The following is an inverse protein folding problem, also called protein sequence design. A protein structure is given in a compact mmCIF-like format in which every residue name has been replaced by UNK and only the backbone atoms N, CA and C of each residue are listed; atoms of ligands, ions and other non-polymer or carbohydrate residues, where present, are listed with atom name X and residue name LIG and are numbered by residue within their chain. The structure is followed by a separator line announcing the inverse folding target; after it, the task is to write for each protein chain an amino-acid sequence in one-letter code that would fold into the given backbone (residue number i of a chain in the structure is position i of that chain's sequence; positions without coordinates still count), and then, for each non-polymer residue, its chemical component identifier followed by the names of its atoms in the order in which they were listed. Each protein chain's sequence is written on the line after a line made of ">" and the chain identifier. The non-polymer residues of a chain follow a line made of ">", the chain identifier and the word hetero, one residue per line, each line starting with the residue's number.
data_IF_570969660314
#
_entry.id   IF_570969660314
#
_cell.length_a   1.000
_cell.length_b   1.000
_cell.length_c   1.000
_cell.angle_alpha   90.00
_cell.angle_beta   90.00
_cell.angle_gamma   90.00
#
_symmetry.space_group_name_H-M   'P 1'
#
loop_
_entity.id
_entity.type
_entity.pdbx_description
1 polymer ?
#
# COMPACT_ATOMS: atom_id res chain seq x y z
N UNK A 1 1.19 -18.28 14.92
CA UNK A 1 1.93 -18.32 13.19
C UNK A 1 0.39 -17.46 12.24
N UNK A 2 0.64 -16.63 12.17
CA UNK A 2 -0.25 -15.22 11.43
C UNK A 2 0.47 -15.12 10.47
N UNK A 3 1.95 -15.11 9.73
CA UNK A 3 2.69 -14.10 8.98
C UNK A 3 3.36 -14.43 7.81
N UNK A 4 2.58 -15.24 7.41
CA UNK A 4 3.62 -16.09 5.99
C UNK A 4 4.17 -15.14 4.59
N UNK A 5 3.28 -13.96 4.77
CA UNK A 5 3.84 -13.49 3.16
C UNK A 5 4.64 -11.73 3.73
N UNK A 6 4.25 -11.69 5.13
CA UNK A 6 5.27 -10.37 5.74
C UNK A 6 6.50 -11.15 6.45
N UNK A 7 6.94 -12.78 6.79
CA UNK A 7 7.88 -13.27 7.17
C UNK A 7 8.76 -13.88 6.02
N UNK A 8 8.59 -13.83 5.02
CA UNK A 8 9.52 -14.27 4.20
C UNK A 8 10.42 -13.13 3.51
N UNK A 9 10.16 -12.29 3.89
CA UNK A 9 11.17 -10.67 3.79
C UNK A 9 11.85 -11.01 4.78
N UNK A 10 11.51 -11.03 6.02
CA UNK A 10 12.44 -10.98 6.92
C UNK A 10 13.25 -12.06 7.18
N UNK A 11 12.70 -13.63 6.93
CA UNK A 11 13.22 -14.52 7.03
C UNK A 11 14.48 -14.40 5.80
N UNK A 12 14.17 -13.77 4.90
CA UNK A 12 15.22 -13.70 4.01
C UNK A 12 16.69 -12.87 4.27
N UNK A 13 16.36 -11.78 5.19
CA UNK A 13 16.94 -10.85 5.48
C UNK A 13 17.67 -11.60 7.37
N UNK A 14 17.10 -12.40 7.59
CA UNK A 14 17.99 -12.84 8.65
C UNK A 14 19.19 -14.07 8.13
N UNK A 15 18.37 -15.08 6.40
CA UNK A 15 19.06 -15.58 5.98
C UNK A 15 20.47 -14.72 5.36
N UNK A 16 20.75 -13.78 4.88
CA UNK A 16 21.03 -12.84 4.27
C UNK A 16 22.51 -12.29 5.28
N UNK A 17 22.16 -12.02 6.99
CA UNK A 17 22.82 -11.97 7.72
C UNK A 17 23.55 -13.04 8.51
N UNK A 18 22.76 -14.39 8.55
CA UNK A 18 23.19 -15.41 8.59
C UNK A 18 24.67 -15.85 8.09
N UNK A 19 24.79 -15.67 6.79
CA UNK A 19 25.53 -16.02 5.92
C UNK A 19 27.13 -15.16 6.00
N UNK A 20 26.56 -13.79 6.90
CA UNK A 20 28.34 -13.19 7.41
C UNK A 20 28.37 -13.36 8.96
N UNK A 21 27.71 -13.57 9.89
CA UNK A 21 27.77 -13.84 11.16
C UNK A 21 26.78 -14.62 11.71
N UNK A 22 27.20 -16.20 11.70
CA UNK A 22 26.88 -16.88 12.57
C UNK A 22 27.77 -17.37 14.42
N UNK A 23 27.08 -17.47 15.32
CA UNK A 23 25.71 -17.46 15.26
C UNK A 23 25.00 -16.24 15.75
N UNK A 24 23.65 -16.66 15.13
CA UNK A 24 22.56 -14.88 15.47
C UNK A 24 21.83 -15.65 16.52
N UNK A 25 21.23 -15.04 16.91
CA UNK A 25 19.62 -15.09 17.37
C UNK A 25 18.63 -14.43 16.95
N UNK A 26 17.38 -14.95 16.24
CA UNK A 26 16.10 -14.14 16.23
C UNK A 26 15.06 -14.21 17.05
N UNK A 27 14.36 -13.44 17.22
CA UNK A 27 13.32 -13.04 18.13
C UNK A 27 12.30 -12.37 17.30
N UNK A 28 10.87 -12.73 17.52
CA UNK A 28 9.53 -12.15 16.63
C UNK A 28 9.04 -11.45 17.74
N UNK A 29 8.71 -10.60 17.07
CA UNK A 29 7.59 -9.20 18.01
C UNK A 29 6.40 -9.45 17.57
N UNK A 30 5.43 -9.72 19.48
CA UNK A 30 3.93 -9.80 18.78
C UNK A 30 3.20 -8.30 18.71
N UNK A 31 3.66 -7.80 19.99
CA UNK A 31 3.31 -6.24 20.48
C UNK A 31 4.18 -5.13 20.28
N UNK A 32 6.06 -5.54 20.26
CA UNK A 32 6.38 -4.43 20.32
C UNK A 32 6.59 -3.30 19.10
N UNK A 33 7.15 -2.70 19.26
CA UNK A 33 7.33 -1.70 17.85
C UNK A 33 7.76 -2.07 16.61
N UNK A 34 8.75 -3.05 16.77
CA UNK A 34 9.48 -3.92 15.91
C UNK A 34 8.40 -5.37 15.49
N UNK A 35 8.57 -5.79 14.19
CA UNK A 35 8.72 -6.50 13.76
C UNK A 35 9.48 -8.33 13.97
N UNK A 36 10.63 -7.57 14.32
CA UNK A 36 11.66 -9.04 14.34
C UNK A 36 12.91 -7.91 15.17
N UNK A 37 13.77 -9.08 15.85
CA UNK A 37 15.44 -8.58 15.70
C UNK A 37 16.21 -9.82 15.72
N UNK A 38 17.43 -9.61 15.61
CA UNK A 38 18.35 -10.32 15.12
C UNK A 38 19.59 -10.29 16.49
N UNK A 39 20.02 -10.72 17.44
CA UNK A 39 21.06 -10.42 18.21
C UNK A 39 22.19 -11.35 17.46
N UNK A 40 23.58 -10.64 17.17
CA UNK A 40 24.52 -11.60 16.48
C UNK A 40 25.47 -11.86 17.43
N UNK A 41 26.42 -12.79 17.11
CA UNK A 41 27.28 -13.41 18.25
C UNK A 41 28.15 -12.38 19.23
N UNK A 42 28.66 -11.60 18.30
CA UNK A 42 29.31 -9.92 18.94
C UNK A 42 28.34 -9.04 19.97
N UNK A 43 27.25 -9.39 19.87
CA UNK A 43 26.35 -9.15 20.72
C UNK A 43 25.31 -7.55 20.27
N UNK A 44 25.94 -7.61 19.09
CA UNK A 44 25.43 -6.49 18.17
C UNK A 44 23.81 -6.95 17.76
N UNK A 45 23.07 -5.81 17.72
CA UNK A 45 21.51 -5.93 17.57
C UNK A 45 21.03 -5.48 16.38
N UNK A 46 19.92 -6.07 15.90
CA UNK A 46 19.42 -5.39 14.66
C UNK A 46 17.99 -5.23 14.48
N UNK A 47 17.14 -4.35 14.82
CA UNK A 47 15.69 -4.53 14.54
C UNK A 47 14.82 -4.29 13.16
N UNK A 48 14.36 -4.89 12.43
CA UNK A 48 13.49 -5.07 11.24
C UNK A 48 12.04 -4.43 11.82
N UNK A 49 11.57 -3.63 11.11
CA UNK A 49 10.20 -3.53 11.18
C UNK A 49 9.78 -3.01 9.94
N UNK A 50 8.71 -3.38 9.38
CA UNK A 50 7.82 -3.60 8.05
C UNK A 50 6.59 -2.59 7.91
N UNK A 51 6.65 -1.64 6.80
CA UNK A 51 5.59 -0.91 6.79
C UNK A 51 4.23 -2.08 5.95
N UNK A 52 3.29 -2.32 6.35
CA UNK A 52 2.25 -2.90 5.73
C UNK A 52 1.26 -2.14 5.20
N UNK A 53 0.29 -2.84 4.30
CA UNK A 53 -0.45 -2.00 3.06
C UNK A 53 -1.53 -1.15 4.13
N UNK A 54 -2.02 -1.99 5.18
CA UNK A 54 -3.05 -1.26 5.94
C UNK A 54 -2.99 -0.19 6.79
N UNK A 55 -1.31 -0.58 7.08
CA UNK A 55 -1.05 0.92 7.88
C UNK A 55 -0.79 2.09 6.76
N UNK A 56 -1.79 2.95 6.92
CA UNK A 56 -2.10 4.04 6.96
C UNK A 56 -0.18 5.13 7.09
N UNK A 57 -0.23 6.11 6.27
CA UNK A 57 1.10 7.29 6.88
C UNK A 57 1.16 7.31 8.55
N UNK A 58 -0.24 7.19 9.14
CA UNK A 58 -0.27 8.19 10.79
C UNK A 58 0.39 6.66 11.47
N UNK A 59 -0.16 5.56 11.40
CA UNK A 59 -0.03 4.29 12.14
C UNK A 59 1.42 3.95 12.18
N UNK A 60 2.05 4.06 10.96
CA UNK A 60 3.82 3.69 10.55
C UNK A 60 4.03 5.02 11.28
N UNK A 61 4.14 5.99 10.92
CA UNK A 61 4.70 7.32 11.42
C UNK A 61 4.76 7.41 12.97
N UNK A 62 3.54 6.96 13.60
CA UNK A 62 3.85 6.87 15.32
C UNK A 62 4.39 5.55 15.64
N UNK A 63 4.14 4.65 14.71
CA UNK A 63 4.94 3.23 15.55
C UNK A 63 6.62 3.97 15.33
N UNK A 64 6.75 4.44 14.20
CA UNK A 64 8.79 4.67 14.38
C UNK A 64 8.92 5.87 15.43
N UNK A 65 7.77 6.84 15.24
CA UNK A 65 8.07 7.62 16.83
C UNK A 65 8.11 7.19 18.11
N UNK A 66 7.11 6.21 18.44
CA UNK A 66 7.75 5.45 19.35
C UNK A 66 8.72 4.58 19.96
N UNK A 67 9.21 4.21 18.50
CA UNK A 67 10.63 3.51 18.54
C UNK A 67 11.63 4.46 18.85
N UNK A 68 11.97 5.61 18.55
CA UNK A 68 12.78 7.03 18.61
C UNK A 68 12.68 7.53 20.21
N UNK A 69 11.62 7.07 20.99
CA UNK A 69 11.90 7.72 22.15
C UNK A 69 11.97 6.16 23.29
N UNK A 70 11.94 5.39 22.67
CA UNK A 70 12.13 3.83 23.33
C UNK A 70 13.36 2.99 23.36
N UNK A 71 13.27 1.76 23.52
CA UNK A 71 14.59 1.13 23.55
C UNK A 71 15.01 0.87 21.99
N UNK A 72 15.88 1.43 21.59
CA UNK A 72 16.68 0.98 20.10
C UNK A 72 17.66 0.34 19.71
N UNK A 73 17.38 -0.92 19.35
CA UNK A 73 18.75 -1.54 18.85
C UNK A 73 19.77 -0.73 17.99
N UNK A 74 20.87 -1.48 18.01
CA UNK A 74 22.14 -1.16 17.39
C UNK A 74 21.94 -0.29 15.96
N UNK A 75 21.05 -1.10 15.34
CA UNK A 75 20.68 -0.59 14.06
C UNK A 75 19.34 -1.13 13.44
N UNK A 76 18.43 -0.58 12.39
CA UNK A 76 17.43 -0.62 12.16
C UNK A 76 17.52 -1.17 10.54
N UNK A 77 16.69 -2.10 10.10
CA UNK A 77 16.40 -2.15 8.79
C UNK A 77 14.94 -2.08 8.52
N UNK A 78 14.22 -1.24 7.59
CA UNK A 78 13.11 -1.41 7.73
C UNK A 78 12.26 -1.25 6.15
N UNK A 79 11.56 -2.50 6.46
CA UNK A 79 11.06 -3.28 4.80
C UNK A 79 9.88 -2.09 4.10
N UNK A 80 10.34 -1.72 2.62
CA UNK A 80 8.84 -0.72 2.71
C UNK A 80 8.34 -1.64 1.09
N UNK A 81 6.94 -1.05 0.75
CA UNK A 81 6.18 -2.44 -0.55
C UNK A 81 7.08 -1.29 -1.61
N UNK A 82 7.37 -0.38 -1.50
CA UNK A 82 8.11 -0.13 -3.36
C UNK A 82 8.81 1.39 -3.01
N UNK A 83 9.25 1.58 -4.55
CA UNK A 83 10.34 3.05 -4.25
C UNK A 83 9.91 4.28 -3.24
N UNK A 84 8.33 4.69 -4.08
CA UNK A 84 7.74 6.25 -3.04
C UNK A 84 7.43 5.89 -1.47
N UNK A 85 7.41 4.78 -1.48
CA UNK A 85 7.00 4.33 0.44
C UNK A 85 8.54 4.10 0.92
N UNK A 86 9.53 4.11 0.09
CA UNK A 86 10.98 3.54 0.46
C UNK A 86 11.74 5.26 0.95
N UNK A 87 11.58 6.11 -0.38
CA UNK A 87 11.80 7.43 -0.09
C UNK A 87 11.24 7.92 0.90
N UNK A 88 9.64 7.75 0.95
CA UNK A 88 8.95 8.61 1.98
C UNK A 88 9.60 8.41 3.65
N UNK A 89 10.40 7.12 3.98
CA UNK A 89 10.21 6.07 4.76
C UNK A 89 12.20 7.09 5.16
N UNK A 90 12.62 6.90 4.42
CA UNK A 90 13.93 7.86 4.53
C UNK A 90 13.66 9.36 4.66
N UNK A 91 13.37 9.76 4.12
CA UNK A 91 12.55 11.32 4.94
C UNK A 91 12.32 11.52 6.31
N UNK A 92 11.56 10.44 7.11
CA UNK A 92 11.26 10.35 7.94
C UNK A 92 12.29 9.97 9.09
N UNK A 93 12.99 9.05 8.69
CA UNK A 93 14.43 8.51 9.55
C UNK A 93 15.37 9.22 8.91
N UNK A 94 15.60 10.51 8.72
CA UNK A 94 17.04 11.24 8.13
C UNK A 94 17.06 11.46 9.35
N UNK A 95 16.57 11.85 10.49
CA UNK A 95 17.40 12.32 11.98
C UNK A 95 17.25 11.36 12.81
N UNK A 96 17.56 10.01 12.38
CA UNK A 96 17.40 8.80 13.83
C UNK A 96 19.31 8.60 13.97
N UNK A 97 18.73 8.27 15.46
CA UNK A 97 19.76 8.06 16.18
C UNK A 97 20.98 6.84 16.38
N UNK A 98 20.14 5.64 15.38
CA UNK A 98 21.18 5.26 15.42
C UNK A 98 21.05 4.75 13.72
N UNK A 99 21.75 3.85 13.05
CA UNK A 99 22.13 3.51 11.63
C UNK A 99 21.05 2.65 11.35
N UNK A 100 20.00 3.45 10.29
CA UNK A 100 18.99 2.60 9.48
C UNK A 100 18.82 2.41 8.29
N UNK A 101 18.92 1.32 7.82
CA UNK A 101 18.96 0.91 6.36
C UNK A 101 17.09 0.63 5.87
N UNK A 102 16.78 1.29 4.70
CA UNK A 102 15.26 0.75 3.85
C UNK A 102 15.43 0.37 2.72
N UNK A 103 14.64 -0.53 3.01
CA UNK A 103 14.36 -1.88 1.54
C UNK A 103 13.18 -1.76 1.04
N UNK A 104 13.35 -2.75 0.04
CA UNK A 104 11.96 -3.04 -0.71
C UNK A 104 11.62 -4.35 -0.27
N UNK A 105 10.34 -4.49 0.02
CA UNK A 105 10.03 -6.01 0.37
C UNK A 105 10.46 -7.21 -0.35
N UNK A 106 10.04 -6.92 -1.59
CA UNK A 106 9.95 -7.51 -3.31
C UNK A 106 11.66 -7.69 -3.70
N UNK A 107 12.53 -6.43 -3.72
CA UNK A 107 13.60 -7.00 -3.69
C UNK A 107 14.52 -7.72 -2.91
N UNK A 108 14.06 -7.20 -1.38
CA UNK A 108 14.58 -8.27 -0.07
C UNK A 108 14.44 -9.88 -0.35
N UNK A 109 13.30 -10.11 -1.27
CA UNK A 109 12.87 -11.38 -1.09
C UNK A 109 13.83 -12.36 -1.76
N UNK A 110 14.43 -11.58 -2.85
CA UNK A 110 15.01 -12.07 -3.86
C UNK A 110 16.46 -12.20 -3.92
N UNK A 111 16.99 -10.95 -3.20
CA UNK A 111 18.63 -10.49 -3.13
C UNK A 111 18.86 -11.17 -2.57
N UNK A 112 20.50 -11.40 -3.02
CA UNK A 112 21.78 -12.58 -2.88
C UNK A 112 22.81 -11.58 -1.94
N UNK A 113 23.93 -12.10 -1.25
CA UNK A 113 24.57 -11.56 -0.18
C UNK A 113 24.97 -10.27 -0.46
N UNK A 114 25.91 -9.82 -1.78
CA UNK A 114 26.16 -9.21 -2.70
C UNK A 114 25.20 -7.78 -3.29
N UNK A 115 23.81 -8.07 -3.21
CA UNK A 115 22.75 -7.37 -3.91
C UNK A 115 22.86 -5.91 -3.18
N UNK A 116 23.39 -5.24 -3.80
CA UNK A 116 23.30 -3.45 -3.29
C UNK A 116 21.50 -3.12 -3.42
N UNK A 117 20.48 -3.69 -2.73
CA UNK A 117 19.25 -2.91 -2.36
C UNK A 117 19.09 -2.29 -1.02
N UNK A 118 20.10 -2.15 -0.13
CA UNK A 118 19.96 -1.38 0.82
C UNK A 118 19.80 0.05 0.86
N UNK A 119 19.14 0.86 1.56
CA UNK A 119 20.06 2.83 1.17
C UNK A 119 19.59 3.10 2.94
N UNK A 120 20.45 4.08 3.15
CA UNK A 120 20.41 4.55 4.31
C UNK A 120 19.58 5.97 4.05
N UNK A 121 19.11 6.57 4.77
CA UNK A 121 18.19 7.81 5.28
C UNK A 121 18.78 9.13 4.51
N UNK A 122 20.07 8.97 4.32
CA UNK A 122 20.83 9.93 4.23
C UNK A 122 21.88 10.16 2.79
N UNK A 123 21.86 8.63 2.22
CA UNK A 123 22.97 8.43 1.73
C UNK A 123 21.67 8.14 0.12
N UNK A 124 21.96 8.27 -1.43
CA UNK A 124 21.26 7.84 -2.21
C UNK A 124 21.83 6.10 -2.63
N UNK A 125 23.30 5.88 -2.47
CA UNK A 125 23.82 4.77 -2.85
C UNK A 125 23.65 3.77 -2.13
N UNK A 126 22.75 2.42 -2.94
CA UNK A 126 22.51 1.12 -2.55
C UNK A 126 23.81 0.37 -2.01
N UNK A 127 23.80 -0.06 -0.29
CA UNK A 127 24.64 -0.80 -0.01
C UNK A 127 24.07 -2.36 -0.05
N UNK A 128 25.11 -3.26 -0.20
CA UNK A 128 25.38 -5.02 0.08
C UNK A 128 24.49 -5.25 1.34
N UNK A 129 24.69 -6.28 2.06
CA UNK A 129 24.53 -6.57 3.38
C UNK A 129 25.53 -6.83 4.36
N UNK A 130 26.53 -6.58 3.74
CA UNK A 130 28.05 -6.95 4.55
C UNK A 130 28.41 -5.00 4.81
N UNK A 131 27.84 -4.10 4.08
CA UNK A 131 28.21 -2.87 4.25
C UNK A 131 27.08 -2.71 5.70
N UNK A 132 25.51 -3.18 5.29
CA UNK A 132 25.04 -2.87 6.30
C UNK A 132 25.11 -3.12 7.96
N UNK A 133 25.90 -4.37 8.08
CA UNK A 133 26.49 -5.07 9.16
C UNK A 133 27.54 -4.28 9.43
N UNK A 134 28.70 -3.80 8.63
CA UNK A 134 29.59 -3.04 8.94
C UNK A 134 29.12 -2.00 9.87
N UNK A 135 28.18 -1.42 9.69
CA UNK A 135 27.53 0.08 10.43
C UNK A 135 26.85 -0.43 11.50
N UNK A 136 26.15 -1.15 11.72
CA UNK A 136 25.82 -1.64 13.08
C UNK A 136 26.40 -1.27 14.35
N UNK A 137 25.45 -0.41 15.33
CA UNK A 137 26.13 -0.21 16.84
C UNK A 137 26.44 -1.41 17.64
N UNK A 138 27.33 -1.61 18.25
CA UNK A 138 27.21 -2.15 19.23
C UNK A 138 26.77 -2.06 20.32
N UNK A 139 26.02 -0.58 20.34
CA UNK A 139 24.74 -0.13 21.18
C UNK A 139 24.07 -0.05 20.86
N UNK A 140 22.98 -1.15 22.05
CA UNK A 140 21.82 -1.11 21.53
C UNK A 140 21.01 -2.12 22.62
N UNK A 141 20.00 -1.91 22.77
CA UNK A 141 19.34 -2.87 24.14
C UNK A 141 18.00 -2.91 22.82
N UNK A 142 17.34 -4.37 23.02
CA UNK A 142 16.32 -4.61 22.39
C UNK A 142 14.79 -4.32 23.14
N UNK A 143 14.09 -4.03 23.07
CA UNK A 143 12.69 -4.01 23.67
C UNK A 143 12.15 -5.09 24.28
N UNK A 144 12.02 -4.85 25.46
CA UNK A 144 11.39 -6.21 26.27
C UNK A 144 9.65 -6.47 25.70
N UNK A 145 9.46 -7.31 25.10
CA UNK A 145 7.92 -7.84 25.15
C UNK A 145 7.42 -8.10 26.51
N UNK A 146 6.20 -7.54 26.55
CA UNK A 146 5.17 -7.46 27.76
C UNK A 146 4.86 -9.42 27.68
N UNK A 147 4.97 -10.21 28.42
CA UNK A 147 4.12 -11.51 27.81
C UNK A 147 2.81 -11.45 28.06
N UNK A 148 2.58 -11.50 26.62
CA UNK A 148 1.24 -11.86 26.18
C UNK A 148 0.45 -13.49 27.33
N UNK A 149 -0.76 -13.01 27.74
CA UNK A 149 -1.35 -14.06 28.39
C UNK A 149 -1.11 -15.29 27.75
N UNK A 150 -1.19 -16.35 28.41
CA UNK A 150 -1.20 -17.77 27.55
C UNK A 150 -1.71 -18.02 26.27
N UNK A 151 -0.60 -18.24 25.29
CA UNK A 151 -0.40 -18.65 23.72
C UNK A 151 -0.33 -20.16 23.82
N UNK A 152 -1.63 -21.18 23.77
CA UNK A 152 -1.65 -22.85 23.54
C UNK A 152 -0.43 -22.36 22.32
N UNK A 153 -0.03 -24.02 22.26
CA UNK A 153 1.12 -24.44 21.53
C UNK A 153 0.55 -24.39 20.03
N UNK A 154 1.32 -24.42 18.65
CA UNK A 154 0.64 -23.96 17.60
C UNK A 154 0.13 -25.55 17.18
N UNK A 155 -1.16 -25.91 16.91
CA UNK A 155 -1.68 -27.06 16.62
C UNK A 155 -1.27 -27.34 15.48
N UNK A 156 -0.61 -28.06 15.05
CA UNK A 156 -0.07 -28.96 13.84
C UNK A 156 -1.41 -28.93 12.80
N UNK A 157 -0.97 -28.17 11.87
CA UNK A 157 -1.94 -27.67 10.88
C UNK A 157 -2.09 -29.46 9.94
N UNK A 158 -2.96 -30.08 10.03
CA UNK A 158 -3.24 -30.94 8.77
C UNK A 158 -3.63 -30.00 7.97
N UNK A 159 -2.87 -30.55 6.69
CA UNK A 159 -3.44 -29.90 5.35
C UNK A 159 -4.73 -30.72 4.79
N UNK A 160 -5.35 -31.64 5.24
CA UNK A 160 -6.61 -32.00 5.07
C UNK A 160 -7.60 -31.20 5.69
N UNK A 161 -7.28 -30.12 6.30
CA UNK A 161 -8.43 -29.31 7.35
C UNK A 161 -8.85 -28.42 6.23
N UNK A 162 -10.35 -28.11 5.98
CA UNK A 162 -11.35 -27.82 5.29
C UNK A 162 -11.21 -26.18 5.90
N UNK A 163 -10.88 -25.16 4.70
CA UNK A 163 -10.82 -23.50 5.08
C UNK A 163 -11.63 -22.92 6.16
N UNK A 164 -12.93 -23.61 6.41
CA UNK A 164 -14.40 -23.36 7.14
C UNK A 164 -13.59 -23.68 8.90
N UNK A 165 -12.97 -24.85 8.49
CA UNK A 165 -12.39 -24.99 10.33
C UNK A 165 -11.06 -24.77 10.82
N UNK A 166 -10.31 -24.01 9.68
CA UNK A 166 -8.96 -22.97 9.81
C UNK A 166 -9.12 -22.58 10.96
N UNK A 167 -8.71 -22.48 12.25
CA UNK A 167 -8.52 -21.13 13.20
C UNK A 167 -8.17 -19.51 12.43
N UNK A 168 -8.76 -18.65 12.52
CA UNK A 168 -8.40 -17.27 11.38
C UNK A 168 -6.82 -17.06 11.88
N UNK A 169 -6.17 -17.24 13.02
CA UNK A 169 -5.13 -17.28 13.28
C UNK A 169 -3.71 -18.13 12.01
N UNK A 170 -4.60 -19.14 11.70
CA UNK A 170 -3.69 -20.11 10.46
C UNK A 170 -3.97 -19.54 9.00
N UNK A 171 -5.16 -18.99 8.73
CA UNK A 171 -5.61 -18.70 7.51
C UNK A 171 -4.78 -18.25 6.67
N UNK A 172 -3.33 -17.24 7.00
CA UNK A 172 -2.52 -16.55 6.30
C UNK A 172 -1.77 -17.72 5.73
N UNK A 173 -1.32 -18.91 6.30
CA UNK A 173 -0.76 -20.15 5.87
C UNK A 173 -1.31 -21.16 4.84
N UNK A 174 -2.77 -20.84 4.82
CA UNK A 174 -3.66 -21.61 3.95
C UNK A 174 -3.85 -21.24 3.01
N UNK A 175 -4.01 -19.56 2.74
CA UNK A 175 -4.07 -18.86 1.61
C UNK A 175 -2.48 -19.13 0.06
N UNK A 176 -3.22 -19.56 -0.86
CA UNK A 176 -2.12 -19.26 -1.88
C UNK A 176 -1.78 -18.04 -2.36
N UNK A 177 -0.78 -17.76 -3.34
CA UNK A 177 -0.31 -16.34 -3.51
C UNK A 177 -1.22 -15.29 -4.35
N UNK A 178 -2.37 -16.23 -5.05
CA UNK A 178 -3.02 -15.37 -5.80
C UNK A 178 -4.45 -14.82 -4.89
N UNK A 179 -4.40 -15.67 -3.74
CA UNK A 179 -5.51 -15.41 -2.44
C UNK A 179 -5.25 -14.27 -2.10
N UNK A 180 -4.02 -14.26 -1.33
CA UNK A 180 -3.20 -13.16 -0.96
C UNK A 180 -3.14 -11.87 -1.92
N UNK A 181 -3.00 -12.13 -2.64
CA UNK A 181 -3.36 -10.58 -3.87
C UNK A 181 -4.55 -10.14 -4.38
N UNK A 182 -5.63 -11.47 -4.55
CA UNK A 182 -6.79 -10.88 -4.48
C UNK A 182 -7.48 -10.11 -2.91
N UNK A 183 -6.85 -10.66 -1.67
CA UNK A 183 -7.29 -10.18 -0.48
C UNK A 183 -6.23 -8.60 -0.38
N UNK A 184 -5.26 -8.27 -1.06
CA UNK A 184 -4.35 -7.28 -0.98
C UNK A 184 -5.12 -5.67 -1.88
N UNK A 185 -6.05 -6.14 -3.47
CA UNK A 185 -6.06 -5.62 -4.22
C UNK A 185 -8.15 -5.53 -3.90
N UNK A 186 -8.81 -6.54 -2.87
CA UNK A 186 -9.69 -5.86 -2.01
C UNK A 186 -9.64 -4.94 -1.24
N UNK A 187 -8.83 -5.22 -0.53
CA UNK A 187 -8.66 -4.15 1.07
C UNK A 187 -8.16 -3.11 0.44
N UNK A 188 -7.15 -2.45 -0.60
CA UNK A 188 -6.67 -1.41 -1.50
C UNK A 188 -8.33 -0.96 -2.12
N UNK A 189 -9.03 -1.72 -2.63
CA UNK A 189 -10.41 -1.31 -3.62
C UNK A 189 -11.56 -2.06 -2.89
N UNK A 190 -11.73 -1.51 -2.10
CA UNK A 190 -13.59 -1.86 -0.82
C UNK A 190 -14.39 -1.55 -2.17
N UNK A 191 -15.42 -2.53 -2.11
CA UNK A 191 -16.37 -2.48 -2.59
C UNK A 191 -16.47 -2.87 -4.32
N UNK A 192 -15.38 -3.25 -4.77
CA UNK A 192 -14.91 -3.39 -6.17
C UNK A 192 -15.45 -4.63 -6.81
N UNK A 193 -16.15 -3.99 -8.40
CA UNK A 193 -17.42 -5.10 -8.99
C UNK A 193 -16.28 -6.24 -9.41
N UNK A 194 -16.76 -7.09 -9.59
CA UNK A 194 -16.08 -8.65 -9.59
C UNK A 194 -15.36 -8.51 -11.25
N UNK A 195 -15.95 -7.70 -12.04
CA UNK A 195 -15.33 -7.67 -13.27
C UNK A 195 -13.64 -7.02 -13.43
N UNK A 196 -14.19 -5.83 -12.70
CA UNK A 196 -12.77 -5.03 -11.89
C UNK A 196 -11.81 -5.71 -11.52
N UNK A 197 -11.94 -6.52 -10.41
CA UNK A 197 -10.97 -7.36 -9.57
C UNK A 197 -10.32 -8.08 -10.91
N UNK A 198 -10.78 -9.01 -11.59
CA UNK A 198 -10.49 -9.71 -12.41
C UNK A 198 -9.64 -9.40 -13.36
N UNK A 199 -9.94 -7.97 -13.99
CA UNK A 199 -8.96 -6.91 -15.14
C UNK A 199 -7.84 -6.88 -14.10
N UNK A 200 -7.50 -6.45 -13.07
CA UNK A 200 -6.64 -5.89 -11.99
C UNK A 200 -5.69 -6.89 -11.46
N UNK A 201 -6.70 -8.50 -11.49
CA UNK A 201 -5.75 -9.80 -10.77
C UNK A 201 -4.70 -10.14 -12.63
N UNK A 202 -5.27 -10.17 -13.49
CA UNK A 202 -4.97 -10.66 -15.09
C UNK A 202 -5.00 -12.10 -14.96
N UNK A 203 -6.49 -12.22 -14.67
CA UNK A 203 -6.64 -13.53 -14.67
C UNK A 203 -7.84 -14.41 -15.03
N UNK A 204 -8.59 -14.94 -15.64
CA UNK A 204 -9.27 -16.00 -16.36
C UNK A 204 -10.51 -15.66 -14.97
N UNK A 205 -12.05 -15.46 -15.88
CA UNK A 205 -13.17 -15.72 -14.98
C UNK A 205 -13.08 -16.52 -13.71
N UNK A 206 -12.89 -17.98 -14.67
CA UNK A 206 -12.75 -19.21 -13.75
C UNK A 206 -11.85 -19.15 -12.42
N UNK A 207 -10.61 -18.81 -12.88
CA UNK A 207 -9.28 -18.52 -12.00
C UNK A 207 -9.92 -17.61 -10.72
N UNK A 208 -10.73 -16.43 -10.99
CA UNK A 208 -11.03 -15.70 -10.14
C UNK A 208 -12.33 -16.48 -9.06
N UNK A 209 -12.81 -17.21 -10.31
CA UNK A 209 -14.32 -17.76 -9.24
C UNK A 209 -13.60 -18.76 -8.38
N UNK A 210 -12.81 -19.58 -8.67
CA UNK A 210 -11.80 -20.63 -7.76
C UNK A 210 -10.88 -19.70 -6.74
N UNK A 211 -10.47 -18.36 -6.68
CA UNK A 211 -10.15 -17.55 -5.89
C UNK A 211 -11.02 -17.48 -4.47
N UNK A 212 -11.86 -16.76 -5.52
CA UNK A 212 -13.66 -16.18 -4.46
C UNK A 212 -14.02 -17.18 -3.73
N UNK A 213 -13.86 -18.26 -3.97
CA UNK A 213 -14.58 -19.81 -3.22
C UNK A 213 -13.64 -19.59 -2.09
N UNK A 214 -12.54 -20.06 -2.39
CA UNK A 214 -11.62 -20.32 -1.18
C UNK A 214 -11.46 -19.11 -0.05
N UNK A 215 -11.57 -17.71 -0.23
CA UNK A 215 -11.79 -16.91 0.29
C UNK A 215 -13.19 -16.43 1.05
N UNK A 216 -13.89 -17.29 -0.21
CA UNK A 216 -15.58 -16.88 0.98
C UNK A 216 -15.54 -17.94 2.12
N UNK A 217 -14.98 -19.30 2.20
CA UNK A 217 -15.20 -20.29 2.61
C UNK A 217 -13.79 -20.52 3.29
N UNK A 218 -12.75 -19.47 3.66
CA UNK A 218 -12.22 -19.02 4.89
C UNK A 218 -13.38 -17.43 5.30
N UNK A 219 -14.20 -17.27 5.52
CA UNK A 219 -15.06 -15.90 5.67
C UNK A 219 -14.00 -14.83 5.67
N UNK A 220 -12.68 -14.64 4.72
CA UNK A 220 -12.20 -13.52 4.26
C UNK A 220 -13.12 -12.22 3.82
N UNK A 221 -13.71 -12.58 2.69
CA UNK A 221 -14.31 -11.56 1.87
C UNK A 221 -15.73 -11.82 1.85
N UNK A 222 -16.69 -11.10 1.92
CA UNK A 222 -18.39 -10.72 1.82
C UNK A 222 -18.32 -10.56 0.05
N UNK A 223 -19.86 -10.60 -0.07
CA UNK A 223 -20.15 -10.03 -1.72
C UNK A 223 -21.34 -9.20 -0.88
N UNK A 224 -21.44 -7.93 -1.75
CA UNK A 224 -22.05 -6.60 -1.23
C UNK A 224 -23.25 -6.59 -2.33
N UNK A 225 -24.34 -6.85 -2.15
CA UNK A 225 -25.83 -6.80 -3.20
C UNK A 225 -26.27 -5.29 -3.22
N UNK A 226 -25.62 -4.39 -3.73
CA UNK A 226 -25.46 -3.04 -3.78
C UNK A 226 -24.92 -2.68 -5.55
N UNK A 227 -26.06 -2.68 -6.31
CA UNK A 227 -25.83 -2.04 -7.96
C UNK A 227 -24.85 -3.35 -8.47
N UNK A 228 -25.15 -4.50 -8.57
CA UNK A 228 -24.37 -5.69 -9.16
C UNK A 228 -23.57 -6.05 -8.15
N UNK A 229 -22.63 -7.16 -8.64
CA UNK A 229 -21.97 -7.91 -7.46
C UNK A 229 -20.84 -7.30 -7.31
N UNK A 230 -21.01 -6.37 -6.13
CA UNK A 230 -19.45 -6.01 -5.41
C UNK A 230 -18.51 -7.33 -4.63
N UNK A 231 -17.59 -7.05 -3.95
CA UNK A 231 -16.71 -7.65 -3.48
C UNK A 231 -16.05 -6.63 -2.11
N UNK A 232 -15.92 -7.10 -1.07
CA UNK A 232 -15.10 -6.29 0.06
C UNK A 232 -14.54 -7.76 1.53
N UNK A 233 -13.72 -6.87 1.74
CA UNK A 233 -13.36 -7.42 3.00
C UNK A 233 -14.20 -7.82 4.05
N UNK A 234 -14.62 -8.71 4.52
CA UNK A 234 -15.70 -9.23 5.49
C UNK A 234 -14.71 -8.31 7.13
N UNK A 235 -15.60 -8.63 8.53
CA UNK A 235 -14.65 -8.52 9.37
C UNK A 235 -13.38 -9.42 9.93
N UNK A 236 -13.42 -10.26 9.27
CA UNK A 236 -12.07 -11.03 9.45
C UNK A 236 -11.33 -11.08 8.34
N UNK A 237 -11.65 -11.35 7.08
CA UNK A 237 -10.49 -10.35 6.18
C UNK A 237 -9.78 -8.65 6.45
N UNK A 238 -10.69 -7.57 7.22
CA UNK A 238 -9.82 -6.52 7.33
C UNK A 238 -8.87 -7.07 8.65
N UNK A 239 -9.83 -7.76 9.46
CA UNK A 239 -8.67 -8.42 11.36
C UNK A 239 -7.55 -8.72 10.27
N UNK A 240 -7.12 -10.06 8.99
CA UNK A 240 -6.31 -10.72 9.08
C UNK A 240 -5.19 -9.71 8.15
N UNK A 241 -5.73 -8.63 7.63
CA UNK A 241 -4.85 -7.76 6.56
C UNK A 241 -3.95 -7.02 8.36
N UNK A 242 -4.97 -6.38 8.98
CA UNK A 242 -5.13 -5.56 9.96
C UNK A 242 -3.69 -6.17 10.66
N UNK A 243 -3.96 -7.46 11.23
CA UNK A 243 -2.76 -8.36 11.88
C UNK A 243 -1.43 -8.84 11.14
N UNK A 244 -1.51 -8.67 9.87
CA UNK A 244 -0.63 -9.06 8.77
C UNK A 244 0.39 -7.83 8.96
N UNK A 245 0.18 -6.58 8.98
CA UNK A 245 0.24 -5.16 8.71
C UNK A 245 0.56 -4.65 9.68
N UNK A 246 0.42 -5.06 11.11
CA UNK A 246 0.40 -4.60 12.39
C UNK A 246 -0.16 -3.30 12.78
N UNK A 247 -1.27 -3.13 12.10
CA UNK A 247 -2.32 -2.07 12.62
C UNK A 247 -3.47 -2.36 13.48
N UNK A 248 -3.74 -1.62 14.60
CA UNK A 248 -5.09 -1.91 14.97
C UNK A 248 -6.11 -2.64 14.33
N UNK A 249 -6.83 -3.83 14.81
CA UNK A 249 -7.76 -4.65 14.19
C UNK A 249 -8.97 -3.55 14.51
N UNK A 250 -9.40 -2.78 15.19
CA UNK A 250 -10.56 -2.07 16.14
C UNK A 250 -10.40 -0.90 14.70
N UNK A 251 -9.19 0.01 14.59
CA UNK A 251 -9.23 1.18 14.01
C UNK A 251 -9.61 0.61 12.97
N UNK A 252 -8.68 -0.84 12.28
CA UNK A 252 -8.83 -0.86 10.74
C UNK A 252 -10.64 -1.56 10.82
N UNK A 253 -11.23 -2.09 11.33
CA UNK A 253 -12.88 -2.41 11.36
C UNK A 253 -13.92 -0.81 11.41
N UNK A 254 -13.06 -0.23 12.64
CA UNK A 254 -13.95 1.30 12.09
C UNK A 254 -14.04 2.20 10.82
N UNK A 255 -12.96 1.72 10.19
CA UNK A 255 -12.94 2.61 8.84
C UNK A 255 -13.26 1.68 7.82
N UNK A 256 -13.30 0.48 7.55
CA UNK A 256 -13.24 -0.56 6.46
C UNK A 256 -14.57 -1.89 6.82
N UNK A 257 -14.97 -1.83 7.78
CA UNK A 257 -16.04 -2.21 7.82
C UNK A 257 -17.12 -2.36 7.11
N UNK A 258 -17.43 -3.31 6.46
CA UNK A 258 -19.08 -3.06 5.31
C UNK A 258 -19.96 -3.69 6.57
N UNK A 259 -20.14 -4.06 7.42
CA UNK A 259 -20.93 -4.91 8.04
C UNK A 259 -22.02 -4.13 8.84
N UNK A 260 -23.42 -4.15 8.40
CA UNK A 260 -24.52 -3.73 8.80
C UNK A 260 -24.41 -2.89 9.87
N UNK A 261 -24.95 -1.80 10.43
CA UNK A 261 -25.02 -0.96 11.76
C UNK A 261 -26.40 -1.84 12.55
N UNK A 262 -27.27 -1.69 11.80
CA UNK A 262 -28.40 -2.59 12.21
C UNK A 262 -28.72 -3.49 11.23
N UNK A 263 -28.69 -4.78 11.56
CA UNK A 263 -29.38 -6.19 10.33
C UNK A 263 -30.63 -5.90 10.08
N UNK A 264 -31.88 -5.75 10.86
CA UNK A 264 -33.09 -5.33 10.66
C UNK A 264 -33.03 -4.23 9.58
N UNK A 265 -32.18 -3.25 9.38
CA UNK A 265 -31.98 -2.20 7.78
C UNK A 265 -31.79 -2.81 6.72
N UNK A 266 -32.41 -2.27 5.76
CA UNK A 266 -31.82 -2.35 4.22
C UNK A 266 -30.17 -2.31 4.56
N UNK A 267 -29.68 -3.34 3.77
CA UNK A 267 -27.95 -3.15 3.49
C UNK A 267 -27.81 -1.61 2.46
N UNK A 268 -27.91 -0.52 2.81
CA UNK A 268 -27.14 0.24 1.90
C UNK A 268 -25.80 1.46 2.57
N UNK A 269 -25.65 2.05 1.81
CA UNK A 269 -24.17 3.11 2.80
C UNK A 269 -24.88 3.75 3.71
N UNK A 270 -26.26 3.79 4.50
CA UNK A 270 -26.42 4.83 5.55
C UNK A 270 -26.14 3.51 6.68
N UNK A 271 -26.61 2.69 6.34
CA UNK A 271 -26.60 1.01 7.70
C UNK A 271 -24.85 0.87 7.61
N UNK A 272 -24.07 0.78 7.56
CA UNK A 272 -23.09 0.82 7.10
C UNK A 272 -21.55 0.75 8.04
N UNK A 273 -21.38 0.26 9.28
CA UNK A 273 -20.21 0.46 10.33
C UNK A 273 -18.96 1.03 9.92
N UNK A 274 -18.13 1.14 9.36
CA UNK A 274 -17.36 1.55 8.56
C UNK A 274 -17.22 2.79 8.33
N UNK A 275 -16.35 3.98 8.72
CA UNK A 275 -16.68 5.33 8.15
C UNK A 275 -16.24 5.71 6.83
N UNK A 276 -15.19 5.38 6.31
CA UNK A 276 -14.58 4.74 4.77
C UNK A 276 -15.30 4.12 4.37
N UNK A 277 -15.47 2.82 4.52
CA UNK A 277 -16.51 2.44 3.61
C UNK A 277 -17.99 2.81 2.98
N UNK A 278 -18.35 3.70 4.22
CA UNK A 278 -19.44 4.27 4.07
C UNK A 278 -19.30 5.52 2.84
N UNK A 279 -18.43 6.05 3.32
CA UNK A 279 -18.18 6.74 2.55
C UNK A 279 -18.17 6.64 0.52
N UNK A 280 -17.25 5.62 0.59
CA UNK A 280 -17.11 5.09 -0.70
C UNK A 280 -18.58 4.44 -1.54
N UNK A 281 -19.24 4.35 -0.59
CA UNK A 281 -20.33 3.61 -1.34
C UNK A 281 -21.50 4.36 -1.17
N UNK A 282 -21.62 5.86 -0.63
CA UNK A 282 -22.05 6.70 -1.16
C UNK A 282 -22.12 7.23 -1.98
N UNK A 283 -20.75 7.54 -2.47
CA UNK A 283 -20.00 7.64 -3.81
C UNK A 283 -19.92 6.12 -4.58
N UNK A 284 -20.50 5.86 -4.64
CA UNK A 284 -20.42 4.29 -5.10
C UNK A 284 -20.33 4.15 -6.71
N UNK A 285 -21.25 5.80 -7.47
CA UNK A 285 -21.17 5.83 -8.81
C UNK A 285 -19.69 6.14 -9.00
N UNK A 286 -18.77 7.38 -8.59
CA UNK A 286 -18.01 7.97 -8.99
C UNK A 286 -16.75 6.58 -8.68
N UNK A 287 -16.48 5.96 -7.65
CA UNK A 287 -16.07 4.64 -7.20
C UNK A 287 -15.65 3.98 -8.32
N UNK A 288 -16.97 3.50 -8.90
CA UNK A 288 -17.00 2.02 -9.80
C UNK A 288 -16.64 3.21 -11.20
N UNK A 289 -16.69 4.09 -11.70
CA UNK A 289 -16.03 4.89 -12.77
C UNK A 289 -14.18 4.82 -12.60
N UNK A 290 -13.84 5.32 -11.36
CA UNK A 290 -12.37 5.28 -11.55
C UNK A 290 -12.11 3.52 -10.71
N UNK A 291 -13.02 2.43 -10.20
CA UNK A 291 -12.15 1.06 -10.93
C UNK A 291 -12.26 0.40 -12.20
N UNK A 292 -13.08 0.61 -12.60
CA UNK A 292 -13.35 0.97 -14.00
C UNK A 292 -12.04 0.95 -14.96
N UNK A 293 -12.06 2.02 -14.63
CA UNK A 293 -11.05 3.28 -15.46
C UNK A 293 -9.50 2.43 -15.31
N UNK A 294 -9.29 2.40 -14.12
CA UNK A 294 -8.31 1.73 -13.49
C UNK A 294 -7.94 0.61 -14.27
N UNK A 295 -8.97 -0.29 -13.75
CA UNK A 295 -8.48 -1.96 -14.34
C UNK A 295 -8.94 -2.16 -15.89
N UNK A 296 -9.36 -1.46 -16.56
CA UNK A 296 -9.09 -1.23 -18.26
C UNK A 296 -8.11 -0.60 -18.70
N UNK A 297 -7.51 0.25 -17.53
CA UNK A 297 -5.68 0.80 -17.73
C UNK A 297 -4.91 -0.22 -17.70
N UNK A 298 -5.32 -1.56 -16.71
CA UNK A 298 -3.98 -2.32 -16.17
C UNK A 298 -4.40 -3.28 -16.70
N UNK A 299 -5.88 -3.53 -17.45
CA UNK A 299 -5.48 -4.67 -18.72
C UNK A 299 -4.97 -4.57 -20.01
N UNK A 300 -5.12 -2.91 -20.65
CA UNK A 300 -4.18 -1.90 -21.22
C UNK A 300 -2.99 -2.23 -21.47
N UNK A 301 -2.50 -1.92 -20.35
CA UNK A 301 -0.84 -1.96 -20.06
C UNK A 301 -0.73 -3.00 -20.10
N UNK A 302 -1.24 -4.05 -19.69
CA UNK A 302 -0.44 -5.90 -20.02
C UNK A 302 -0.82 -6.22 -21.47
N UNK A 303 -1.53 -5.40 -22.47
CA UNK A 303 -1.79 -5.54 -23.61
C UNK A 303 -0.73 -5.32 -24.40
N UNK A 304 0.11 -4.37 -24.03
CA UNK A 304 0.99 -3.14 -24.40
C UNK A 304 2.73 -3.70 -23.93
N UNK A 305 2.80 -4.20 -23.02
CA UNK A 305 3.61 -4.81 -22.69
C UNK A 305 4.41 -3.87 -21.40
N UNK A 306 3.73 -3.28 -20.74
CA UNK A 306 4.08 -2.35 -19.37
C UNK A 306 3.13 -3.19 -18.71
N UNK A 307 4.14 -3.38 -17.57
CA UNK A 307 4.22 -3.72 -16.08
C UNK A 307 3.91 -2.51 -15.34
N UNK A 308 3.07 -2.89 -14.20
CA UNK A 308 2.03 -2.10 -13.09
C UNK A 308 3.24 -1.98 -11.90
N UNK A 309 3.91 -1.03 -11.70
CA UNK A 309 4.79 -1.42 -10.72
C UNK A 309 4.31 -0.65 -9.57
N UNK A 310 3.06 0.20 -9.77
CA UNK A 310 2.28 0.37 -9.02
C UNK A 310 1.03 1.47 -8.78
N UNK A 311 0.13 0.46 -7.96
CA UNK A 311 -1.18 0.88 -8.27
C UNK A 311 -2.09 1.10 -6.73
N UNK A 312 -2.15 2.59 -6.61
CA UNK A 312 -2.42 3.30 -5.25
C UNK A 312 -3.69 3.83 -4.82
N UNK A 313 -4.84 2.92 -4.39
CA UNK A 313 -6.38 3.81 -3.85
C UNK A 313 -6.31 5.16 -3.42
N UNK A 314 -7.06 5.66 -3.50
CA UNK A 314 -7.22 7.41 -2.78
C UNK A 314 -6.57 7.27 -1.47
N UNK A 315 -6.73 6.59 -0.58
CA UNK A 315 -6.10 6.71 1.03
C UNK A 315 -4.89 6.52 0.55
N UNK A 316 -4.06 5.99 -0.04
CA UNK A 316 -2.30 5.30 -0.46
C UNK A 316 -2.02 6.45 -1.58
N UNK A 317 -2.70 7.24 -2.00
CA UNK A 317 -2.44 8.26 -3.48
C UNK A 317 -2.23 9.41 -2.91
N UNK A 318 -2.55 9.65 -1.21
CA UNK A 318 -2.80 11.09 -1.05
C UNK A 318 -1.00 11.58 -0.67
N UNK A 319 -0.86 13.03 -0.60
CA UNK A 319 0.59 12.71 -0.79
C UNK A 319 0.57 14.08 0.41
N UNK A 320 1.26 14.57 1.14
CA UNK A 320 1.19 15.73 2.08
C UNK A 320 2.41 16.49 2.25
N UNK A 321 2.37 17.83 1.62
CA UNK A 321 3.80 18.32 2.21
C UNK A 321 3.61 19.67 2.24
N UNK A 322 4.46 21.14 2.58
CA UNK A 322 4.71 22.16 3.42
C UNK A 322 4.73 23.19 2.42
N UNK A 323 3.95 24.06 2.03
CA UNK A 323 3.78 25.16 1.64
C UNK A 323 3.25 26.75 2.34
N UNK A 324 3.69 27.51 1.99
CA UNK A 324 4.13 28.60 2.53
C UNK A 324 3.72 28.48 4.18
N UNK A 325 4.42 27.86 4.80
CA UNK A 325 4.40 27.47 6.51
C UNK A 325 3.70 26.39 6.61
N UNK A 326 2.40 25.82 5.89
CA UNK A 326 1.29 25.58 6.02
C UNK A 326 1.52 24.11 5.47
N UNK A 327 0.86 22.96 6.41
CA UNK A 327 0.62 21.48 5.89
C UNK A 327 -0.30 20.92 4.81
N UNK A 328 -0.53 21.20 3.36
CA UNK A 328 -1.66 20.33 2.58
C UNK A 328 -1.09 19.53 2.22
N UNK A 329 -2.10 19.31 1.41
CA UNK A 329 -2.16 17.60 0.83
C UNK A 329 -3.31 17.77 -0.49
N UNK A 330 -2.79 17.11 -1.12
CA UNK A 330 -3.43 16.47 -2.21
C UNK A 330 -4.07 15.34 -2.04
N UNK A 331 -5.29 14.73 -2.99
CA UNK A 331 -5.66 13.75 -2.35
C UNK A 331 -6.65 13.08 -3.53
N UNK A 332 -5.52 12.85 -4.41
CA UNK A 332 -5.71 11.92 -5.60
C UNK A 332 -7.16 10.93 -5.82
N UNK A 333 -7.77 10.41 -7.04
CA UNK A 333 -8.71 9.31 -6.51
C UNK A 333 -7.95 7.77 -6.89
N UNK A 334 -6.67 8.12 -7.34
CA UNK A 334 -5.98 7.05 -7.53
C UNK A 334 -4.09 7.30 -8.19
N UNK A 335 -3.07 6.66 -7.74
CA UNK A 335 -1.98 6.99 -8.49
C UNK A 335 -1.57 5.77 -8.83
N UNK A 336 -0.93 5.96 -10.19
CA UNK A 336 -0.45 4.68 -10.95
C UNK A 336 1.16 4.93 -11.52
N UNK A 337 1.72 3.83 -11.41
CA UNK A 337 3.00 3.84 -12.07
C UNK A 337 3.44 2.69 -12.89
N UNK A 338 3.36 2.82 -14.30
CA UNK A 338 3.95 2.03 -14.94
C UNK A 338 5.23 1.61 -15.77
N UNK A 339 6.00 0.57 -16.41
CA UNK A 339 7.16 1.03 -16.77
C UNK A 339 7.21 -0.20 -17.74
N UNK A 340 7.99 0.32 -19.01
CA UNK A 340 8.02 -1.15 -20.13
C UNK A 340 9.86 0.02 -20.52
N UNK A 341 11.04 -1.15 -19.88
CA UNK A 341 12.30 -1.24 -19.89
C UNK A 341 12.61 -0.08 -19.02
N UNK A 342 13.40 0.77 -19.80
CA UNK A 342 13.65 2.12 -19.25
C UNK A 342 12.50 3.55 -18.93
N UNK A 343 11.56 3.17 -19.91
CA UNK A 343 10.65 4.10 -19.96
C UNK A 343 9.55 3.93 -18.49
N UNK A 344 9.29 4.92 -17.96
CA UNK A 344 8.71 5.37 -16.57
C UNK A 344 7.18 6.03 -17.37
N UNK A 345 6.01 5.89 -17.09
CA UNK A 345 4.83 6.51 -16.75
C UNK A 345 3.87 6.96 -15.51
N UNK A 346 3.78 8.01 -14.69
CA UNK A 346 3.17 7.56 -13.62
C UNK A 346 2.43 8.90 -13.77
N UNK A 347 0.90 8.60 -13.31
CA UNK A 347 -0.24 9.99 -12.94
C UNK A 347 -0.95 10.04 -11.49
N UNK A 348 -1.11 10.94 -10.85
CA UNK A 348 -2.28 10.85 -10.42
C UNK A 348 -3.42 10.77 -11.10
N UNK A 349 -4.58 10.22 -10.49
CA UNK A 349 -5.85 9.81 -11.42
C UNK A 349 -7.01 11.28 -10.58
N UNK A 350 -7.67 11.87 -11.12
CA UNK A 350 -8.69 12.74 -10.75
C UNK A 350 -9.97 12.54 -11.86
N UNK A 351 -10.99 11.77 -11.18
CA UNK A 351 -12.00 11.93 -12.19
C UNK A 351 -13.12 13.28 -11.96
N UNK A 352 -13.65 13.32 -13.48
CA UNK A 352 -14.77 14.08 -13.21
C UNK A 352 -15.97 13.83 -13.76
N UNK A 353 -17.30 14.04 -12.80
CA UNK A 353 -18.14 13.66 -12.94
C UNK A 353 -19.27 14.76 -14.01
N UNK A 354 -18.73 16.19 -13.51
CA UNK A 354 -19.57 17.28 -13.51
C UNK A 354 -19.42 18.08 -15.25
N UNK A 355 -20.01 18.87 -15.34
CA UNK A 355 -19.73 20.06 -16.68
C UNK A 355 -19.16 20.75 -15.07
N UNK A 356 -18.31 21.08 -15.29
CA UNK A 356 -17.63 22.07 -13.57
C UNK A 356 -17.57 23.65 -14.59
N UNK A 357 -17.94 24.70 -13.95
CA UNK A 357 -17.47 25.96 -14.38
C UNK A 357 -15.98 26.10 -13.76
N UNK A 358 -15.48 27.16 -15.02
CA UNK A 358 -13.82 27.37 -14.62
C UNK A 358 -13.33 27.81 -13.53
N UNK A 359 -14.20 28.34 -12.40
CA UNK A 359 -13.55 28.39 -11.10
C UNK A 359 -13.43 27.56 -10.34
N UNK A 360 -14.70 26.63 -10.28
CA UNK A 360 -14.68 25.06 -9.67
C UNK A 360 -13.36 24.34 -9.83
N UNK A 361 -13.08 24.58 -11.36
CA UNK A 361 -11.81 23.81 -11.74
C UNK A 361 -10.78 24.37 -10.96
N UNK A 362 -10.74 25.81 -11.43
CA UNK A 362 -9.18 26.33 -10.35
C UNK A 362 -8.93 26.04 -9.14
N UNK A 363 -9.91 25.62 -8.24
CA UNK A 363 -10.41 25.36 -6.80
C UNK A 363 -9.84 23.99 -6.89
N UNK A 364 -10.33 23.21 -7.84
CA UNK A 364 -9.77 21.39 -7.64
C UNK A 364 -8.60 21.54 -8.11
N UNK A 365 -7.32 22.12 -8.72
CA UNK A 365 -6.69 22.64 -9.40
C UNK A 365 -5.61 22.87 -8.43
N UNK A 366 -5.92 23.56 -7.40
CA UNK A 366 -5.01 24.78 -6.22
C UNK A 366 -3.77 23.84 -5.59
N UNK A 367 -4.89 22.56 -5.08
CA UNK A 367 -3.58 21.60 -4.25
C UNK A 367 -2.56 21.43 -4.84
N UNK A 368 -3.01 20.75 -6.45
CA UNK A 368 -1.90 20.23 -6.82
C UNK A 368 -1.06 21.27 -7.91
N UNK A 369 -1.65 22.92 -8.04
CA UNK A 369 -0.16 23.95 -8.37
C UNK A 369 0.51 23.97 -7.27
N UNK A 370 -0.48 24.04 -6.20
CA UNK A 370 0.58 24.38 -4.85
C UNK A 370 1.62 23.22 -4.52
N UNK A 371 1.54 21.62 -4.91
CA UNK A 371 2.28 20.73 -4.87
C UNK A 371 3.51 21.17 -6.08
N UNK A 372 3.03 21.10 -7.17
CA UNK A 372 4.19 21.14 -8.24
C UNK A 372 4.76 22.51 -8.15
N UNK A 373 4.67 23.38 -7.18
CA UNK A 373 5.14 24.70 -6.99
C UNK A 373 6.57 24.40 -6.00
N UNK A 374 6.55 22.83 -5.79
CA UNK A 374 8.03 22.22 -4.78
C UNK A 374 8.27 21.52 -5.48
N UNK A 375 9.81 20.92 -4.81
CA UNK A 375 10.38 20.20 -5.55
C UNK A 375 9.69 19.05 -4.84
N UNK A 376 8.71 18.72 -3.76
CA UNK A 376 7.77 17.57 -3.70
C UNK A 376 7.70 16.59 -4.74
N UNK A 377 7.05 17.00 -5.85
CA UNK A 377 6.35 15.50 -6.50
C UNK A 377 8.03 14.96 -7.16
N UNK A 378 8.83 15.20 -7.15
CA UNK A 378 10.45 15.12 -7.67
C UNK A 378 11.48 14.00 -6.70
N UNK A 379 10.82 14.74 -5.18
CA UNK A 379 11.36 14.01 -3.72
C UNK A 379 10.48 13.11 -3.65
N UNK A 380 9.33 12.59 -3.59
CA UNK A 380 8.20 12.11 -3.41
C UNK A 380 8.51 10.84 -4.15
N UNK A 381 8.43 10.85 -5.65
CA UNK A 381 8.44 10.09 -6.98
C UNK A 381 9.68 9.76 -7.71
N UNK A 382 10.77 10.52 -7.34
CA UNK A 382 12.06 10.38 -8.14
C UNK A 382 11.77 11.16 -10.14
N UNK A 383 10.61 11.19 -10.08
CA UNK A 383 10.56 12.17 -11.39
C UNK A 383 8.88 12.89 -11.26
N UNK A 384 8.43 13.54 -11.97
CA UNK A 384 7.62 14.55 -11.76
C UNK A 384 6.36 13.57 -12.31
N UNK A 385 5.60 13.31 -11.49
CA UNK A 385 4.30 12.73 -12.60
C UNK A 385 3.30 13.66 -12.94
N UNK A 386 2.26 12.81 -14.12
CA UNK A 386 1.53 13.90 -14.45
C UNK A 386 0.06 13.86 -13.77
N UNK A 387 -0.96 15.11 -13.86
CA UNK A 387 -1.91 14.72 -13.26
C UNK A 387 -3.47 14.56 -14.60
N UNK A 388 -3.72 12.86 -14.39
CA UNK A 388 -4.35 12.50 -15.54
C UNK A 388 -5.85 13.04 -14.87
N UNK A 389 -6.77 13.84 -15.57
CA UNK A 389 -7.81 14.18 -15.44
C UNK A 389 -8.67 13.51 -16.76
N UNK A 390 -9.75 12.17 -15.82
CA UNK A 390 -10.64 11.67 -16.34
C UNK A 390 -11.60 12.36 -16.43
N UNK A 391 -12.30 12.72 -17.97
CA UNK A 391 -14.28 13.02 -17.96
C UNK A 391 -15.01 12.09 -18.64
N UNK A 392 -15.80 11.78 -18.45
CA UNK A 392 -16.99 11.50 -18.72
C UNK A 392 -17.03 11.68 -20.66
N UNK A 393 -16.95 12.31 -21.28
CA UNK A 393 -17.19 13.06 -22.37
C UNK A 393 -16.59 13.96 -23.29
N UNK A 394 -16.36 14.13 -24.52
CA UNK A 394 -15.41 14.77 -25.13
C UNK A 394 -15.65 16.16 -25.34
N UNK A 395 -17.00 16.51 -25.02
CA UNK A 395 -17.27 17.82 -24.86
C UNK A 395 -16.68 18.52 -23.66
N UNK A 396 -17.25 17.86 -22.38
CA UNK A 396 -16.04 18.17 -21.00
C UNK A 396 -15.02 18.30 -21.76
N UNK A 397 -14.13 16.93 -21.84
CA UNK A 397 -12.87 17.38 -22.62
C UNK A 397 -12.35 18.48 -22.99
N UNK A 398 -12.99 18.67 -24.58
CA UNK A 398 -12.55 19.80 -24.90
C UNK A 398 -12.49 21.22 -23.94
N UNK A 399 -13.97 21.49 -22.92
CA UNK A 399 -13.90 22.92 -21.84
C UNK A 399 -12.26 22.77 -21.00
N UNK A 400 -11.99 21.34 -20.73
CA UNK A 400 -11.05 21.04 -20.01
C UNK A 400 -9.73 21.68 -20.06
N UNK A 401 -9.57 21.24 -21.77
CA UNK A 401 -8.23 21.19 -22.52
C UNK A 401 -8.10 22.79 -22.81
N UNK A 402 -9.40 23.41 -22.81
CA UNK A 402 -9.01 25.22 -23.08
C UNK A 402 -8.74 25.62 -21.49
N UNK A 403 -9.08 25.33 -20.77
CA UNK A 403 -8.69 25.78 -19.14
C UNK A 403 -7.75 25.40 -19.26
N UNK A 404 -7.25 24.04 -19.24
CA UNK A 404 -5.38 23.93 -19.21
C UNK A 404 -4.52 24.60 -19.56
N UNK A 405 -5.25 25.21 -21.03
CA UNK A 405 -3.92 25.34 -21.90
C UNK A 405 -4.08 27.02 -20.91
N UNK A 406 -5.22 27.78 -20.60
CA UNK A 406 -5.14 28.59 -19.89
C UNK A 406 -4.39 28.87 -17.94
N UNK A 407 -4.23 27.80 -17.62
CA UNK A 407 -3.64 27.25 -16.37
C UNK A 407 -2.05 27.38 -16.70
N UNK A 408 -1.94 26.49 -17.73
CA UNK A 408 -0.29 26.59 -18.32
C UNK A 408 0.40 27.86 -18.95
N UNK A 409 -0.64 28.68 -19.19
CA UNK A 409 0.07 29.99 -19.58
C UNK A 409 0.58 30.66 -18.36
N UNK A 410 -0.14 30.37 -17.10
CA UNK A 410 0.38 31.04 -15.75
C UNK A 410 0.90 30.70 -14.48
N UNK A 411 1.20 29.10 -15.36
CA UNK A 411 1.34 27.93 -14.16
C UNK A 411 2.63 26.85 -15.25
N UNK A 412 3.29 27.01 -15.70
CA UNK A 412 3.74 25.96 -16.70
C UNK A 412 4.33 24.94 -16.09
N UNK A 413 4.52 24.80 -15.02
CA UNK A 413 5.61 23.45 -14.02
C UNK A 413 4.22 22.33 -13.68
N UNK A 414 2.82 23.05 -14.18
CA UNK A 414 1.48 21.55 -13.65
C UNK A 414 1.67 20.86 -14.97
N UNK A 415 1.74 19.53 -14.80
CA UNK A 415 1.85 18.52 -15.65
C UNK A 415 0.50 18.53 -16.01
N UNK A 416 -0.44 18.33 -16.40
CA UNK A 416 -1.87 17.79 -16.59
C UNK A 416 -1.83 17.16 -17.89
N UNK A 417 -2.43 15.92 -18.21
CA UNK A 417 -2.97 15.64 -19.24
C UNK A 417 -4.90 15.01 -18.78
N UNK A 418 -6.01 14.76 -19.88
CA UNK A 418 -7.10 14.88 -20.01
C UNK A 418 -7.04 13.35 -20.87
N UNK A 419 -7.74 12.39 -20.19
CA UNK A 419 -8.41 11.72 -21.15
C UNK A 419 -10.16 11.37 -20.88
N UNK A 420 -10.23 11.04 -21.45
CA UNK A 420 -12.05 10.21 -22.24
C UNK A 420 -11.71 8.62 -21.93
N UNK A 421 -12.71 8.39 -21.20
CA UNK A 421 -12.52 6.69 -20.90
C UNK A 421 -13.13 6.30 -22.43
N UNK A 422 -14.08 5.96 -22.78
CA UNK A 422 -14.57 5.68 -23.94
C UNK A 422 -13.64 5.94 -25.32
N UNK A 423 -12.76 7.03 -25.40
CA UNK A 423 -11.91 7.85 -26.21
C UNK A 423 -10.53 7.03 -25.85
N UNK A 424 -10.11 6.47 -27.36
CA UNK A 424 -8.71 6.24 -27.18
C UNK A 424 -7.58 6.95 -26.03
N UNK A 425 -7.66 6.89 -24.82
CA UNK A 425 -6.61 7.00 -23.77
C UNK A 425 -5.18 6.36 -24.78
N UNK A 426 -4.69 6.20 -25.75
CA UNK A 426 -3.59 5.87 -25.84
C UNK A 426 -2.45 5.94 -25.24
N UNK A 427 -1.81 4.95 -24.32
CA UNK A 427 -0.72 5.45 -23.52
C UNK A 427 0.33 6.02 -25.08
N UNK A 428 0.05 7.46 -24.59
CA UNK A 428 1.25 8.27 -26.26
C UNK A 428 2.56 7.67 -25.69
N UNK A 429 3.32 7.14 -26.49
CA UNK A 429 4.49 6.71 -26.24
C UNK A 429 5.84 7.90 -26.51
#
# INVERSE_FOLDING_TARGET
>A
MERLDAVAAIYRVATLIADWFPPMRMKWYRAADLDASITLGDGRSIGIIRQGQMSDRSPFAKRLGRLRHGMMPGGLIVLTQDEIRRRHTRRMMYTERVPTFVGIESETIFAGPDDRIWQMPSGNAKIDMAAVLRQISRFGSLPAEAPLMKVYPPIHLNTDLSLDRISPRHLPAAFHPADKRALDLIGDWPGIKYINLRRLMGVSPSRLSQVMGRLKAAKAVQQLHLDGRRIALSNAGVGLLARRDRSSVGAARQRWSVMPVDPALPYDWENISGSRARQLLRNSEHTDAVHRFLADTVERARDEGWEIVQLDPPQRASRYFSYQGAVRAINPDAFVMMRRGREVKAFFLEWERRAIRPSTMRERLAPYIRYYSTDRPRDDHGFTPEVLIVVEDEVTAANFRQLVKQIRSSQPQLPIDIAVPLGSFRLRC
#
